data_IF_567698084457
#
_entry.id   IF_567698084457
#
_cell.length_a   1.000
_cell.length_b   1.000
_cell.length_c   1.000
_cell.angle_alpha   90.00
_cell.angle_beta   90.00
_cell.angle_gamma   90.00
#
_symmetry.space_group_name_H-M   'P 1'
#
loop_
_entity.id
_entity.type
_entity.pdbx_description
1 polymer ?
#
# COMPACT_ATOMS: atom_id res chain seq x y z
N UNK A 1 -25.94 -18.16 8.67
CA UNK A 1 -25.83 -16.78 8.03
C UNK A 1 -25.03 -16.54 6.86
N UNK A 2 -25.72 -16.30 5.50
CA UNK A 2 -24.63 -16.40 4.63
C UNK A 2 -23.38 -14.66 4.68
N UNK A 3 -22.34 -14.56 4.97
CA UNK A 3 -20.96 -13.57 4.23
C UNK A 3 -21.49 -13.68 2.68
N UNK A 4 -22.05 -12.29 3.17
CA UNK A 4 -22.24 -11.94 1.24
C UNK A 4 -20.80 -11.78 1.18
N UNK A 5 -20.39 -12.46 -0.04
CA UNK A 5 -18.84 -11.88 -0.95
C UNK A 5 -18.96 -10.50 -1.10
N UNK A 6 -17.92 -9.60 -0.42
CA UNK A 6 -18.11 -8.66 -1.01
C UNK A 6 -17.56 -8.56 -2.37
N UNK A 7 -18.25 -7.80 -3.12
CA UNK A 7 -18.02 -7.82 -4.61
C UNK A 7 -17.32 -6.71 -4.69
N UNK A 8 -16.42 -6.40 -6.32
CA UNK A 8 -15.74 -5.55 -6.54
C UNK A 8 -16.43 -3.93 -6.67
N UNK A 9 -17.69 -4.29 -6.69
CA UNK A 9 -18.95 -3.06 -6.93
C UNK A 9 -18.62 -2.06 -6.27
N UNK A 10 -18.41 -2.13 -4.94
CA UNK A 10 -18.22 -1.77 -3.45
C UNK A 10 -17.19 -0.38 -3.48
N UNK A 11 -16.23 -0.48 -4.18
CA UNK A 11 -14.98 0.24 -3.89
C UNK A 11 -15.11 1.99 -4.66
N UNK A 12 -16.48 1.85 -5.77
CA UNK A 12 -16.52 2.91 -6.12
C UNK A 12 -17.64 3.65 -5.18
N UNK A 13 -18.59 2.80 -5.27
CA UNK A 13 -20.25 3.86 -3.95
C UNK A 13 -18.81 4.95 -2.89
N UNK A 14 -17.86 3.78 -2.15
CA UNK A 14 -17.33 4.73 -1.19
C UNK A 14 -16.95 5.93 -1.46
N UNK A 15 -15.29 6.05 -2.50
CA UNK A 15 -14.75 7.36 -3.23
C UNK A 15 -16.57 8.18 -3.53
N UNK A 16 -17.30 8.00 -4.52
CA UNK A 16 -18.20 8.91 -4.26
C UNK A 16 -18.99 9.69 -3.55
N UNK A 17 -18.75 9.11 -1.90
CA UNK A 17 -19.46 9.51 -1.00
C UNK A 17 -18.10 10.27 0.11
N UNK A 18 -16.90 10.48 -0.18
CA UNK A 18 -15.92 11.56 -0.21
C UNK A 18 -15.74 13.10 -0.78
N UNK A 19 -16.93 12.85 -1.93
CA UNK A 19 -17.13 14.32 -2.93
C UNK A 19 -18.84 14.71 -2.16
N UNK A 20 -18.26 16.18 -2.40
CA UNK A 20 -19.69 17.10 -1.89
C UNK A 20 -20.86 16.67 -3.19
N UNK A 21 -22.03 16.84 -2.68
CA UNK A 21 -23.74 16.68 -3.72
C UNK A 21 -23.20 16.96 -4.99
N UNK A 22 -22.64 18.12 -5.33
CA UNK A 22 -22.77 18.68 -6.88
C UNK A 22 -21.66 17.94 -7.28
N UNK A 23 -20.15 17.68 -7.40
CA UNK A 23 -19.57 17.23 -7.80
C UNK A 23 -19.45 15.64 -8.22
N UNK A 24 -20.29 14.53 -6.43
CA UNK A 24 -20.55 13.35 -6.44
C UNK A 24 -22.02 13.03 -7.82
N UNK A 25 -22.70 14.33 -8.01
CA UNK A 25 -23.61 14.08 -8.89
C UNK A 25 -22.77 13.97 -10.20
N UNK A 26 -21.95 14.56 -10.91
CA UNK A 26 -21.18 14.39 -12.28
C UNK A 26 -20.79 13.09 -11.90
N UNK A 27 -19.49 13.03 -10.68
CA UNK A 27 -18.89 11.57 -11.03
C UNK A 27 -19.92 10.59 -11.25
N UNK A 28 -20.98 10.33 -10.27
CA UNK A 28 -21.88 9.63 -10.84
C UNK A 28 -22.47 9.31 -11.88
N UNK A 29 -22.74 10.25 -12.96
CA UNK A 29 -22.70 9.66 -14.23
C UNK A 29 -21.64 9.06 -14.97
N UNK A 30 -20.84 9.14 -14.85
CA UNK A 30 -19.99 8.52 -15.29
C UNK A 30 -20.04 6.71 -15.81
N UNK A 31 -19.59 6.25 -16.82
CA UNK A 31 -20.01 5.10 -17.21
C UNK A 31 -19.48 3.87 -15.94
N UNK A 32 -19.70 2.93 -15.70
CA UNK A 32 -19.31 1.80 -14.89
C UNK A 32 -17.85 1.92 -15.08
N UNK A 33 -17.47 1.52 -16.47
CA UNK A 33 -16.21 0.77 -17.26
C UNK A 33 -14.90 2.53 -16.67
N UNK A 34 -15.64 3.27 -16.89
CA UNK A 34 -14.70 4.84 -16.60
C UNK A 34 -14.78 4.68 -15.38
N UNK A 35 -15.39 4.24 -14.24
CA UNK A 35 -15.38 4.80 -12.67
C UNK A 35 -13.97 2.78 -12.11
N UNK A 36 -14.35 2.38 -13.14
CA UNK A 36 -13.40 1.14 -13.03
C UNK A 36 -12.17 1.04 -13.50
N UNK A 37 -11.95 2.13 -14.08
CA UNK A 37 -10.55 2.71 -14.61
C UNK A 37 -9.79 4.26 -14.41
N UNK A 38 -10.97 4.78 -13.12
CA UNK A 38 -10.24 5.63 -12.37
C UNK A 38 -9.07 6.04 -11.22
N UNK A 39 -8.02 6.33 -11.82
CA UNK A 39 -7.12 6.22 -10.52
C UNK A 39 -6.99 7.30 -9.62
N UNK A 40 -7.71 8.91 -10.72
CA UNK A 40 -7.55 10.08 -9.72
C UNK A 40 -8.50 11.15 -9.97
N UNK A 41 -9.04 11.50 -8.61
CA UNK A 41 -10.07 12.84 -8.96
C UNK A 41 -9.49 14.15 -8.30
N UNK A 42 -8.86 14.89 -9.38
CA UNK A 42 -8.52 16.83 -8.99
C UNK A 42 -8.96 17.79 -9.29
N UNK A 43 -9.63 17.98 -8.00
CA UNK A 43 -10.46 19.54 -8.18
C UNK A 43 -9.38 20.70 -7.68
N UNK A 44 -9.77 21.85 -7.99
CA UNK A 44 -8.94 23.18 -8.11
C UNK A 44 -10.05 23.99 -8.32
N UNK A 45 -9.89 25.00 -7.50
CA UNK A 45 -10.63 26.49 -7.54
C UNK A 45 -11.32 27.22 -8.84
N UNK A 46 -11.69 27.61 -9.56
CA UNK A 46 -12.40 27.89 -10.88
C UNK A 46 -11.90 27.50 -11.55
N UNK A 47 -11.59 25.99 -11.32
CA UNK A 47 -10.81 25.39 -12.72
C UNK A 47 -11.85 23.68 -13.14
N UNK A 48 -11.31 23.25 -14.57
CA UNK A 48 -12.47 22.30 -14.87
C UNK A 48 -12.44 20.64 -13.91
N UNK A 49 -13.24 20.29 -13.47
CA UNK A 49 -13.06 18.84 -12.93
C UNK A 49 -12.10 18.25 -14.02
N UNK A 50 -11.29 17.37 -13.10
CA UNK A 50 -10.16 16.82 -13.88
C UNK A 50 -9.89 15.07 -13.22
N UNK A 51 -10.25 14.34 -14.03
CA UNK A 51 -9.67 12.51 -14.05
C UNK A 51 -8.74 12.51 -14.17
N UNK A 52 -8.07 11.09 -14.01
CA UNK A 52 -7.01 10.33 -14.86
C UNK A 52 -7.62 9.20 -14.43
N UNK A 53 -7.32 8.43 -15.94
CA UNK A 53 -7.47 7.43 -16.33
C UNK A 53 -6.45 7.05 -17.18
N UNK A 54 -5.81 5.81 -16.54
CA UNK A 54 -4.57 5.14 -17.35
C UNK A 54 -3.09 6.24 -17.56
N UNK A 55 -2.71 7.10 -16.44
CA UNK A 55 -2.20 7.83 -16.73
C UNK A 55 -2.43 8.78 -17.48
N UNK A 56 -3.29 9.36 -18.40
CA UNK A 56 -4.35 10.01 -19.03
C UNK A 56 -4.99 11.04 -18.61
N UNK A 57 -4.81 12.56 -18.08
CA UNK A 57 -5.65 13.47 -17.89
C UNK A 57 -6.91 13.96 -18.58
N UNK A 58 -8.03 13.53 -18.50
CA UNK A 58 -9.52 14.17 -18.71
C UNK A 58 -10.07 14.93 -17.97
N UNK A 59 -11.30 15.91 -18.68
CA UNK A 59 -11.74 16.61 -18.24
C UNK A 59 -13.85 16.44 -18.52
N UNK A 60 -14.22 16.37 -17.28
CA UNK A 60 -15.99 16.34 -16.83
C UNK A 60 -16.57 16.98 -17.05
N UNK A 61 -17.62 17.10 -18.21
CA UNK A 61 -18.95 17.95 -18.37
C UNK A 61 -19.84 18.09 -17.33
N UNK A 62 -20.90 19.17 -17.11
CA UNK A 62 -21.94 18.79 -16.25
C UNK A 62 -22.91 17.71 -16.48
N UNK A 63 -22.63 17.23 -17.57
CA UNK A 63 -23.77 15.96 -18.02
C UNK A 63 -23.01 14.43 -17.65
N UNK A 64 -21.29 14.87 -17.17
CA UNK A 64 -20.80 13.70 -17.02
C UNK A 64 -20.24 13.20 -18.13
N UNK A 65 -19.99 13.84 -19.50
CA UNK A 65 -18.98 13.36 -20.81
C UNK A 65 -17.99 13.46 -20.16
N UNK A 66 -16.82 12.69 -19.94
CA UNK A 66 -15.36 12.11 -20.49
C UNK A 66 -14.98 13.76 -21.89
N UNK A 67 -13.77 14.01 -21.76
CA UNK A 67 -13.08 15.15 -22.74
C UNK A 67 -11.90 15.18 -22.83
N UNK A 68 -11.20 15.61 -23.99
CA UNK A 68 -9.73 15.63 -23.76
C UNK A 68 -9.60 17.26 -23.68
N UNK A 69 -10.33 17.80 -23.41
CA UNK A 69 -10.78 19.67 -23.71
C UNK A 69 -11.57 20.05 -22.45
N UNK A 70 -10.86 21.24 -21.88
CA UNK A 70 -11.45 21.92 -20.92
C UNK A 70 -12.79 22.66 -21.30
N UNK A 71 -13.33 22.78 -22.36
CA UNK A 71 -14.66 23.60 -22.99
C UNK A 71 -16.05 22.82 -22.24
N UNK A 72 -16.77 23.74 -22.00
CA UNK A 72 -17.95 23.08 -21.05
C UNK A 72 -17.59 22.20 -20.32
N UNK A 73 -16.73 21.96 -19.55
CA UNK A 73 -16.03 21.65 -18.53
C UNK A 73 -16.70 21.75 -17.07
N UNK A 74 -17.05 20.58 -16.15
CA UNK A 74 -17.86 21.45 -14.54
C UNK A 74 -16.83 21.89 -14.15
N UNK A 75 -16.81 23.31 -13.69
CA UNK A 75 -16.40 24.31 -13.12
C UNK A 75 -16.14 24.04 -11.46
N UNK A 76 -15.39 23.62 -10.68
CA UNK A 76 -15.13 23.27 -9.18
C UNK A 76 -14.79 24.71 -8.71
N UNK A 77 -15.95 25.32 -7.77
CA UNK A 77 -15.66 26.44 -7.16
C UNK A 77 -15.08 26.26 -5.33
N UNK A 78 -15.06 27.29 -5.11
CA UNK A 78 -13.96 27.33 -3.53
C UNK A 78 -14.87 26.25 -2.64
N UNK A 79 -16.27 26.23 -2.91
CA UNK A 79 -17.02 25.79 -2.14
C UNK A 79 -17.49 24.22 -2.25
N UNK A 80 -17.16 23.82 -3.35
CA UNK A 80 -17.03 22.61 -3.22
C UNK A 80 -16.50 21.60 -3.28
N UNK A 81 -14.17 22.77 -2.58
CA UNK A 81 -13.16 22.11 -1.88
C UNK A 81 -13.92 22.09 -0.65
N UNK A 82 -14.29 22.74 0.01
CA UNK A 82 -14.39 23.19 1.36
C UNK A 82 -15.77 21.71 1.96
N UNK A 83 -16.72 21.77 0.71
CA UNK A 83 -17.65 21.28 1.33
C UNK A 83 -17.14 19.69 1.19
N UNK A 84 -16.16 19.19 -0.09
CA UNK A 84 -15.62 17.93 -0.10
C UNK A 84 -14.51 17.52 1.00
N UNK A 85 -13.80 18.60 1.67
CA UNK A 85 -12.85 18.21 2.55
C UNK A 85 -13.73 18.34 3.80
N UNK A 86 -14.80 18.24 4.15
CA UNK A 86 -15.78 18.22 4.71
C UNK A 86 -16.48 16.89 5.20
N UNK A 87 -16.60 16.41 3.76
CA UNK A 87 -16.83 14.67 3.78
C UNK A 87 -15.66 13.81 4.28
N UNK A 88 -14.76 14.14 3.32
CA UNK A 88 -13.44 13.13 3.32
C UNK A 88 -12.90 13.19 5.22
N UNK A 89 -13.20 14.70 6.00
CA UNK A 89 -12.59 14.63 7.37
C UNK A 89 -14.22 14.04 8.33
N UNK A 90 -14.75 13.33 7.54
CA UNK A 90 -16.17 13.66 8.50
C UNK A 90 -16.59 14.31 9.47
N UNK A 91 -16.37 15.84 8.95
CA UNK A 91 -17.05 16.87 9.61
C UNK A 91 -15.58 17.29 10.80
N UNK A 92 -14.83 16.36 11.05
CA UNK A 92 -13.52 17.00 12.32
C UNK A 92 -12.42 16.88 11.53
N UNK A 93 -12.14 18.20 10.50
CA UNK A 93 -10.59 18.82 10.53
C UNK A 93 -9.65 18.65 11.67
N UNK A 94 -10.06 18.86 13.09
CA UNK A 94 -8.88 18.55 13.99
C UNK A 94 -8.43 17.11 14.12
N UNK A 95 -9.45 16.16 13.61
CA UNK A 95 -9.32 14.57 13.79
C UNK A 95 -8.00 14.41 12.56
N UNK A 96 -7.85 15.22 12.04
CA UNK A 96 -6.97 14.71 10.91
C UNK A 96 -5.57 15.52 11.00
N UNK A 97 -5.40 16.73 11.60
CA UNK A 97 -3.91 17.67 11.82
C UNK A 97 -2.99 17.12 11.57
N UNK A 98 -2.30 16.07 12.20
CA UNK A 98 -1.04 15.40 11.19
C UNK A 98 -1.02 14.87 10.38
N UNK A 99 -2.24 14.47 9.73
CA UNK A 99 -2.43 14.05 8.01
C UNK A 99 -2.14 15.36 7.32
N UNK A 100 -2.61 16.74 7.89
CA UNK A 100 -2.75 17.96 7.28
C UNK A 100 -1.55 18.47 6.99
N UNK A 101 -0.41 18.00 8.26
CA UNK A 101 0.69 18.45 8.32
C UNK A 101 1.85 17.53 7.37
N UNK A 102 1.55 16.77 6.98
CA UNK A 102 1.49 15.61 6.24
C UNK A 102 1.35 15.91 4.39
N UNK A 103 0.38 16.44 4.43
CA UNK A 103 -0.35 17.34 3.23
C UNK A 103 -1.04 16.21 2.37
N UNK A 104 -1.59 15.10 3.19
CA UNK A 104 -2.84 14.51 2.86
C UNK A 104 -3.41 13.19 3.76
N UNK A 105 -4.81 13.20 3.48
CA UNK A 105 -5.81 12.69 4.40
C UNK A 105 -5.58 11.25 3.60
N UNK A 106 -4.98 9.53 4.68
CA UNK A 106 -5.52 8.65 4.01
C UNK A 106 -7.33 8.41 4.79
N UNK A 107 -8.05 8.00 3.80
CA UNK A 107 -9.61 7.81 3.95
C UNK A 107 -9.86 6.51 3.92
N UNK A 108 -11.36 6.00 3.79
CA UNK A 108 -11.74 4.56 3.76
C UNK A 108 -12.24 4.18 2.30
N UNK A 109 -11.46 3.19 2.10
CA UNK A 109 -11.07 2.57 1.00
C UNK A 109 -9.37 2.49 0.41
N UNK A 110 -8.19 3.08 1.72
CA UNK A 110 -7.44 3.34 1.51
C UNK A 110 -6.89 4.43 0.56
N UNK A 111 -7.69 5.46 0.15
CA UNK A 111 -7.55 6.18 -0.89
C UNK A 111 -6.62 7.30 -0.17
N UNK A 112 -6.35 8.22 -1.16
CA UNK A 112 -5.16 9.23 -0.34
C UNK A 112 -5.82 10.82 -1.15
N UNK A 113 -6.13 11.48 -0.10
CA UNK A 113 -6.87 12.77 -0.32
C UNK A 113 -5.52 13.73 -0.06
N UNK A 114 -4.53 14.11 -1.15
CA UNK A 114 -3.87 15.23 -1.28
C UNK A 114 -4.29 16.41 -0.96
N UNK A 115 -4.04 17.58 -0.31
CA UNK A 115 -4.37 18.76 -0.25
C UNK A 115 -3.48 20.11 -0.74
N UNK A 116 -3.98 21.03 -1.03
CA UNK A 116 -3.26 22.22 -1.46
C UNK A 116 -4.03 23.31 -0.69
N UNK A 117 -3.13 24.32 -0.27
CA UNK A 117 -3.68 25.79 0.21
C UNK A 117 -2.49 26.63 0.89
N UNK A 118 -3.09 27.66 1.62
CA UNK A 118 -2.09 28.83 1.87
C UNK A 118 -1.41 28.05 3.40
N UNK A 119 -0.04 27.45 3.16
CA UNK A 119 0.66 26.97 4.19
C UNK A 119 0.73 28.27 5.09
N UNK A 120 0.67 27.42 6.44
CA UNK A 120 1.24 28.66 7.79
C UNK A 120 2.02 27.63 8.72
N UNK A 121 3.61 28.31 8.69
CA UNK A 121 4.69 27.50 9.04
C UNK A 121 5.95 28.24 9.68
N UNK A 122 6.91 27.18 9.78
CA UNK A 122 8.16 27.91 9.64
C UNK A 122 9.10 27.33 8.53
N UNK A 123 10.34 27.65 8.18
CA UNK A 123 11.02 26.94 6.87
C UNK A 123 11.03 25.42 6.79
N UNK A 124 10.76 24.99 7.62
CA UNK A 124 11.01 22.99 7.97
C UNK A 124 9.56 22.43 8.23
N UNK A 125 8.58 23.63 8.68
CA UNK A 125 7.58 22.78 9.79
C UNK A 125 6.36 23.08 9.29
N UNK A 126 5.02 22.05 8.95
CA UNK A 126 3.95 22.56 8.39
C UNK A 126 3.05 22.89 10.05
N UNK A 127 3.01 24.07 10.50
CA UNK A 127 1.95 24.31 11.35
C UNK A 127 0.61 23.79 11.03
N UNK A 128 -0.05 24.30 9.76
CA UNK A 128 -1.31 24.12 9.60
C UNK A 128 -1.64 24.98 7.90
N UNK A 129 -2.52 24.68 7.42
CA UNK A 129 -3.00 24.72 5.93
C UNK A 129 -4.48 25.57 6.14
N UNK A 130 -4.61 26.71 5.55
CA UNK A 130 -5.59 27.09 5.18
C UNK A 130 -6.25 27.45 4.01
N UNK A 131 -7.10 28.31 3.28
CA UNK A 131 -6.73 28.43 2.57
C UNK A 131 -7.56 28.05 1.43
N UNK A 132 -7.80 26.65 1.15
CA UNK A 132 -7.88 25.45 0.12
C UNK A 132 -8.23 25.63 -1.06
N UNK A 133 -7.24 25.57 -2.11
CA UNK A 133 -7.40 25.67 -3.34
C UNK A 133 -7.30 24.77 -4.47
N UNK A 134 -7.28 23.54 -3.77
CA UNK A 134 -7.35 22.11 -4.31
C UNK A 134 -7.01 20.72 -3.57
N UNK A 135 -7.84 19.89 -4.21
CA UNK A 135 -7.86 18.53 -3.57
C UNK A 135 -7.17 17.76 -4.92
N UNK A 136 -6.40 16.21 -4.11
CA UNK A 136 -6.19 15.25 -5.25
C UNK A 136 -6.40 13.88 -4.29
N UNK A 137 -7.26 13.29 -4.90
CA UNK A 137 -8.40 12.43 -4.72
C UNK A 137 -7.29 10.65 -5.31
N UNK A 138 -6.54 10.15 -4.72
CA UNK A 138 -5.68 9.28 -5.52
C UNK A 138 -6.13 7.72 -5.36
N UNK A 139 -7.12 7.23 -6.32
CA UNK A 139 -8.13 6.13 -5.90
C UNK A 139 -6.97 4.48 -5.44
N UNK A 140 -6.91 4.29 -4.43
CA UNK A 140 -6.52 3.48 -3.96
C UNK A 140 -7.11 2.12 -4.33
N UNK A 141 -6.29 1.04 -5.18
CA UNK A 141 -7.13 -0.36 -5.77
C UNK A 141 -5.95 -1.17 -5.35
N UNK A 142 -6.81 -2.39 -4.90
CA UNK A 142 -6.18 -3.99 -4.59
C UNK A 142 -5.53 -4.47 -5.80
N UNK A 143 -4.61 -5.45 -5.68
CA UNK A 143 -4.01 -6.09 -6.46
C UNK A 143 -4.32 -7.53 -5.84
N UNK A 144 -5.15 -8.88 -6.25
CA UNK A 144 -4.72 -9.96 -5.32
C UNK A 144 -3.95 -10.48 -6.61
N UNK A 145 -3.94 -12.02 -6.19
CA UNK A 145 -2.98 -12.85 -6.88
C UNK A 145 -1.46 -12.93 -7.56
N UNK A 146 -1.25 -11.55 -7.14
CA UNK A 146 0.19 -10.92 -7.75
C UNK A 146 1.00 -12.41 -6.95
N UNK A 147 1.16 -12.72 -5.53
CA UNK A 147 1.95 -13.72 -5.04
C UNK A 147 1.96 -15.23 -5.27
N UNK A 148 1.02 -15.54 -6.34
CA UNK A 148 0.33 -16.73 -7.11
C UNK A 148 1.74 -17.44 -7.61
N UNK A 149 2.89 -16.74 -8.14
CA UNK A 149 3.54 -17.23 -8.75
C UNK A 149 5.35 -17.32 -7.72
N UNK A 150 5.35 -17.05 -6.85
CA UNK A 150 6.08 -17.01 -5.77
C UNK A 150 6.01 -17.85 -4.64
N UNK A 151 4.75 -18.47 -4.59
CA UNK A 151 4.34 -18.72 -2.58
C UNK A 151 4.96 -20.03 -2.90
N UNK A 152 4.91 -21.12 -4.19
CA UNK A 152 5.72 -22.40 -4.21
C UNK A 152 7.25 -22.27 -3.90
N UNK A 153 8.10 -20.97 -3.83
CA UNK A 153 9.54 -21.68 -3.10
C UNK A 153 9.44 -20.26 -1.88
N UNK A 154 8.67 -19.60 -1.42
CA UNK A 154 8.48 -19.39 0.28
C UNK A 154 7.84 -20.10 0.91
N UNK A 155 7.17 -21.29 0.42
CA UNK A 155 6.72 -22.26 1.13
C UNK A 155 7.46 -23.92 1.07
N UNK A 156 7.82 -24.44 2.02
CA UNK A 156 8.78 -25.34 1.98
C UNK A 156 8.15 -26.42 3.16
N UNK A 157 7.73 -27.77 2.79
CA UNK A 157 7.26 -29.02 3.95
C UNK A 157 6.28 -27.72 4.44
N UNK A 158 5.32 -27.59 3.91
CA UNK A 158 4.34 -26.53 5.00
C UNK A 158 4.48 -25.65 6.27
N UNK A 159 5.41 -25.13 5.99
CA UNK A 159 6.45 -23.89 7.02
C UNK A 159 7.01 -22.52 5.93
N UNK A 160 6.62 -21.78 6.43
CA UNK A 160 7.71 -20.25 5.54
C UNK A 160 8.64 -19.77 5.37
N UNK A 161 9.26 -19.94 4.88
CA UNK A 161 10.97 -19.71 4.79
C UNK A 161 10.87 -17.77 4.42
N UNK A 162 11.75 -17.79 5.86
CA UNK A 162 12.30 -16.71 6.07
C UNK A 162 12.82 -15.76 4.78
N UNK A 163 11.98 -14.37 4.06
CA UNK A 163 11.82 -14.18 3.14
C UNK A 163 12.39 -12.60 2.53
N UNK A 164 13.41 -11.98 2.56
CA UNK A 164 13.94 -10.61 1.78
C UNK A 164 13.02 -10.62 0.44
N UNK A 165 12.48 -9.19 0.35
CA UNK A 165 12.37 -8.73 -1.02
C UNK A 165 13.13 -7.25 -0.94
N UNK A 166 14.00 -7.78 -2.36
CA UNK A 166 14.91 -6.27 -2.79
C UNK A 166 14.21 -5.82 -3.54
N UNK A 167 14.20 -4.56 -3.92
CA UNK A 167 13.25 -3.84 -4.93
C UNK A 167 13.74 -2.30 -4.73
N UNK A 168 13.82 -1.70 -6.21
CA UNK A 168 13.62 -0.60 -6.53
C UNK A 168 12.39 0.36 -5.91
N UNK A 169 12.38 1.18 -5.12
CA UNK A 169 11.30 2.17 -5.22
C UNK A 169 10.28 2.06 -6.86
N UNK A 170 9.23 2.00 -6.40
CA UNK A 170 7.79 1.88 -7.55
C UNK A 170 7.78 0.90 -7.84
N UNK A 171 8.81 -0.29 -7.78
CA UNK A 171 8.63 -1.87 -8.17
C UNK A 171 7.46 -2.67 -7.99
N UNK A 172 6.46 -2.06 -7.13
CA UNK A 172 5.38 -2.76 -6.49
C UNK A 172 5.53 -3.77 -5.26
N UNK A 173 6.63 -3.41 -4.34
CA UNK A 173 6.87 -4.18 -3.43
C UNK A 173 6.10 -4.53 -2.42
N UNK A 174 5.18 -3.11 -1.81
CA UNK A 174 4.27 -3.24 -1.29
C UNK A 174 3.28 -3.99 -1.57
N UNK A 175 2.56 -4.09 -2.93
CA UNK A 175 1.81 -5.22 -3.28
C UNK A 175 1.68 -6.65 -3.02
N UNK A 176 3.46 -6.75 -3.71
CA UNK A 176 3.76 -8.32 -2.88
C UNK A 176 3.78 -8.83 -2.13
N UNK A 177 4.28 -7.56 -1.13
CA UNK A 177 4.25 -8.60 0.41
C UNK A 177 3.16 -8.35 0.92
N UNK A 178 1.83 -7.29 0.87
CA UNK A 178 0.44 -7.35 1.39
C UNK A 178 -0.10 -8.93 0.69
N UNK A 179 0.11 -9.07 -0.52
CA UNK A 179 -0.40 -10.54 -0.90
C UNK A 179 -0.14 -11.70 -0.82
N UNK A 180 1.45 -11.67 -0.03
CA UNK A 180 1.72 -12.73 0.40
C UNK A 180 1.46 -12.92 1.87
N UNK A 181 0.91 -11.52 2.51
CA UNK A 181 0.82 -11.55 4.03
C UNK A 181 -0.67 -12.21 3.92
N UNK A 182 -1.53 -11.75 2.90
CA UNK A 182 -3.19 -12.47 2.67
C UNK A 182 -2.72 -14.30 2.58
N UNK A 183 -1.70 -14.53 1.89
CA UNK A 183 -2.13 -15.41 1.64
C UNK A 183 -1.66 -16.52 2.76
N UNK A 184 -0.55 -15.74 3.30
CA UNK A 184 -0.35 -16.65 4.57
C UNK A 184 -1.30 -16.25 5.28
N UNK A 185 -1.87 -15.66 5.75
CA UNK A 185 -2.76 -15.23 6.60
C UNK A 185 -4.32 -16.50 6.58
N UNK A 186 -4.46 -16.22 5.04
CA UNK A 186 -5.50 -17.30 5.06
C UNK A 186 -5.27 -19.09 4.90
N UNK A 187 -3.82 -19.46 4.59
CA UNK A 187 -3.37 -20.57 4.23
C UNK A 187 -3.37 -20.86 2.80
N UNK A 188 -2.48 -22.06 2.20
CA UNK A 188 -2.08 -22.26 0.75
C UNK A 188 -2.44 -23.68 0.64
N UNK A 189 -3.62 -24.33 0.90
CA UNK A 189 -3.66 -26.13 0.50
C UNK A 189 -3.07 -26.47 -0.38
N UNK A 190 -2.58 -26.15 -1.70
CA UNK A 190 -2.15 -26.53 -2.92
C UNK A 190 -0.54 -26.67 -2.14
N UNK A 191 -0.28 -26.00 -0.77
CA UNK A 191 1.25 -26.39 -0.11
C UNK A 191 1.31 -26.95 0.89
N UNK A 192 0.15 -27.25 1.29
CA UNK A 192 0.01 -28.14 2.51
C UNK A 192 0.01 -27.29 3.65
N UNK A 193 0.27 -25.45 3.32
CA UNK A 193 0.45 -24.87 3.98
C UNK A 193 -0.72 -24.37 4.64
N UNK A 194 -1.16 -24.83 6.40
CA UNK A 194 -2.28 -23.78 7.20
C UNK A 194 -2.04 -22.31 7.21
N UNK A 195 -3.22 -21.85 7.31
CA UNK A 195 -3.04 -20.14 7.45
C UNK A 195 -2.41 -19.67 9.30
N UNK A 196 -1.44 -19.21 9.13
CA UNK A 196 -0.80 -18.64 9.77
C UNK A 196 -1.12 -17.55 10.64
N UNK A 197 -0.89 -16.80 11.99
CA UNK A 197 -1.09 -15.32 12.49
C UNK A 197 0.08 -14.42 12.29
N UNK A 198 -0.11 -13.58 11.51
CA UNK A 198 0.50 -12.77 11.00
C UNK A 198 0.84 -11.55 11.74
N UNK A 199 1.84 -10.84 12.64
CA UNK A 199 2.19 -9.95 12.82
C UNK A 199 2.36 -8.65 11.82
N UNK A 200 1.69 -7.62 11.41
CA UNK A 200 2.44 -6.69 10.77
C UNK A 200 2.94 -5.22 11.14
N UNK A 201 4.01 -4.34 11.04
CA UNK A 201 4.74 -3.75 11.36
C UNK A 201 4.63 -2.67 10.39
N UNK A 202 3.76 -1.50 10.12
CA UNK A 202 3.71 -0.75 8.78
C UNK A 202 4.05 1.02 9.18
N UNK A 203 5.75 1.02 9.10
CA UNK A 203 6.07 2.45 9.87
C UNK A 203 5.29 2.92 8.47
N UNK A 204 4.82 3.12 7.61
CA UNK A 204 4.16 4.58 6.30
C UNK A 204 3.01 4.41 6.36
N UNK A 205 2.29 3.35 6.99
CA UNK A 205 0.70 3.15 6.31
C UNK A 205 0.25 2.82 4.92
N UNK A 206 1.14 1.88 4.46
CA UNK A 206 1.25 1.32 3.04
C UNK A 206 0.68 -0.03 2.90
N UNK A 207 1.11 -0.84 3.98
CA UNK A 207 0.69 -2.30 3.73
C UNK A 207 -0.77 -2.14 4.03
N UNK A 208 -1.04 -1.99 5.37
CA UNK A 208 -2.68 -1.99 5.58
C UNK A 208 -3.59 -0.76 4.98
N UNK A 209 -2.12 0.50 4.59
CA UNK A 209 -3.54 1.68 4.30
C UNK A 209 -4.71 2.18 5.60
N UNK A 210 -4.03 1.67 6.69
CA UNK A 210 -5.57 2.06 8.19
C UNK A 210 -6.00 3.38 8.02
N UNK A 211 -7.55 2.99 7.95
CA UNK A 211 -8.05 4.40 8.83
C UNK A 211 -9.07 4.32 9.94
N UNK A 212 -9.26 4.71 10.86
CA UNK A 212 -9.79 4.98 12.11
C UNK A 212 -9.23 2.97 12.68
N UNK A 213 -8.08 2.93 12.76
CA UNK A 213 -7.67 1.51 13.12
C UNK A 213 -7.98 0.30 12.53
N UNK A 214 -8.79 0.86 11.41
CA UNK A 214 -9.15 -0.80 10.22
C UNK A 214 -8.09 -0.83 9.09
N UNK A 215 -7.75 -1.82 9.01
CA UNK A 215 -7.04 -2.28 7.57
C UNK A 215 -7.64 -1.56 6.61
N UNK A 216 -7.58 -1.13 5.72
CA UNK A 216 -8.04 -1.01 4.25
C UNK A 216 -7.92 -1.54 3.01
N UNK A 217 -7.02 -2.26 2.92
CA UNK A 217 -6.50 -3.37 2.10
C UNK A 217 -6.71 -4.63 2.90
N UNK A 218 -6.81 -5.72 2.24
CA UNK A 218 -7.06 -7.22 2.79
C UNK A 218 -5.77 -8.02 3.11
N UNK A 219 -5.50 -7.65 4.64
CA UNK A 219 -4.21 -8.75 4.95
C UNK A 219 -4.64 -10.13 5.24
N UNK A 220 -5.93 -10.49 5.06
CA UNK A 220 -6.09 -11.89 5.32
C UNK A 220 -6.94 -11.85 7.10
N UNK A 221 -7.79 -12.79 7.47
CA UNK A 221 -8.66 -13.28 8.21
C UNK A 221 -7.21 -13.07 9.74
N UNK A 222 -6.06 -13.84 9.79
CA UNK A 222 -5.51 -13.95 10.72
C UNK A 222 -4.22 -12.95 11.12
N UNK A 223 -4.50 -11.88 10.88
CA UNK A 223 -3.35 -10.70 10.60
C UNK A 223 -3.81 -9.45 11.52
N UNK A 224 -3.00 -9.66 12.43
CA UNK A 224 -2.63 -8.13 13.74
C UNK A 224 -1.75 -7.29 13.01
N UNK A 225 -2.03 -5.90 12.70
CA UNK A 225 -1.19 -4.95 12.64
C UNK A 225 -0.90 -3.44 13.36
N UNK A 226 0.04 -3.29 13.36
CA UNK A 226 0.65 -1.96 14.47
C UNK A 226 1.31 -0.38 13.03
N UNK A 227 0.14 -0.10 12.78
CA UNK A 227 0.22 0.84 11.99
C UNK A 227 0.64 2.13 12.07
N UNK A 228 1.64 2.71 11.48
CA UNK A 228 2.41 3.93 11.55
C UNK A 228 3.67 3.85 12.65
N UNK A 229 3.98 2.74 13.02
CA UNK A 229 4.63 2.25 13.83
C UNK A 229 6.25 1.66 13.64
N UNK A 230 7.23 2.58 14.44
CA UNK A 230 8.66 2.38 14.22
C UNK A 230 8.70 0.50 14.19
N UNK A 231 9.60 0.71 13.50
CA UNK A 231 9.77 -0.90 13.07
C UNK A 231 10.48 -2.41 14.06
N UNK A 232 11.64 -1.93 14.71
CA UNK A 232 12.09 -2.38 15.93
C UNK A 232 11.54 -2.48 17.32
N UNK A 233 10.44 -0.92 17.10
CA UNK A 233 9.79 -1.12 18.57
C UNK A 233 8.50 -2.04 18.25
N UNK A 234 7.80 -1.90 16.92
CA UNK A 234 6.90 -2.83 16.89
C UNK A 234 6.75 -4.74 16.79
N UNK A 235 7.61 -4.89 16.04
CA UNK A 235 8.47 -5.81 16.51
C UNK A 235 8.27 -6.57 17.77
N UNK A 236 8.73 -6.07 18.60
CA UNK A 236 8.75 -6.47 19.92
C UNK A 236 7.94 -6.40 20.73
N UNK A 237 6.76 -5.03 20.32
CA UNK A 237 5.35 -5.29 21.06
C UNK A 237 4.63 -6.69 20.36
N UNK A 238 4.77 -7.26 19.18
CA UNK A 238 4.52 -7.94 18.35
C UNK A 238 4.76 -9.73 19.27
N UNK A 239 6.19 -9.71 19.28
CA UNK A 239 6.78 -10.92 19.91
C UNK A 239 6.32 -10.37 21.71
N UNK A 240 6.08 -10.07 22.08
CA UNK A 240 5.43 -10.17 23.39
C UNK A 240 3.85 -10.22 24.05
N UNK A 241 2.95 -10.03 22.66
CA UNK A 241 2.27 -9.96 23.31
C UNK A 241 0.57 -10.14 22.18
N UNK A 242 1.25 -10.62 20.89
CA UNK A 242 0.49 -11.07 19.52
C UNK A 242 0.87 -12.09 19.44
N UNK A 243 1.50 -13.13 20.03
CA UNK A 243 2.38 -14.95 19.71
C UNK A 243 2.13 -14.73 18.17
N UNK A 244 2.77 -14.16 17.21
CA UNK A 244 2.56 -14.24 15.44
C UNK A 244 2.99 -15.95 15.15
N UNK A 245 2.81 -16.05 14.15
CA UNK A 245 4.10 -17.42 13.58
C UNK A 245 4.85 -16.63 12.47
N UNK A 246 4.56 -15.62 11.97
CA UNK A 246 5.18 -14.76 10.48
C UNK A 246 5.17 -13.00 11.60
N UNK A 247 6.06 -12.67 11.38
CA UNK A 247 6.09 -11.23 11.17
C UNK A 247 6.43 -10.07 9.82
N UNK A 248 5.42 -9.55 9.16
CA UNK A 248 5.97 -8.84 7.93
C UNK A 248 6.19 -7.24 8.89
N UNK A 249 7.17 -6.73 8.00
CA UNK A 249 7.47 -5.49 7.89
C UNK A 249 7.86 -4.39 7.09
N UNK A 250 7.42 -3.37 6.20
CA UNK A 250 7.64 -3.12 5.03
C UNK A 250 9.53 -2.98 4.34
N UNK A 251 10.01 -2.36 5.38
CA UNK A 251 11.58 -1.63 4.86
C UNK A 251 12.35 -1.68 5.90
N UNK A 252 13.71 -2.83 6.02
CA UNK A 252 14.88 -2.86 6.84
C UNK A 252 15.81 -2.19 6.47
N UNK A 253 16.60 -1.42 7.55
CA UNK A 253 17.68 -0.80 6.99
C UNK A 253 18.47 -0.31 8.52
N UNK A 254 18.11 -0.27 9.52
CA UNK A 254 18.83 0.50 10.61
C UNK A 254 19.31 -1.12 11.70
N UNK A 255 20.09 -0.68 12.41
CA UNK A 255 20.93 -1.21 13.25
C UNK A 255 19.45 -2.34 14.27
N UNK A 256 18.66 -0.79 14.92
CA UNK A 256 17.75 -1.42 15.93
C UNK A 256 16.84 -2.38 14.89
N UNK A 257 16.28 -2.47 13.79
CA UNK A 257 16.23 -3.53 13.01
C UNK A 257 16.52 -4.72 12.88
N UNK A 258 17.72 -5.12 12.90
CA UNK A 258 18.60 -6.62 12.88
C UNK A 258 18.28 -7.25 14.47
N UNK A 259 18.75 -6.04 15.72
CA UNK A 259 18.29 -7.09 17.00
C UNK A 259 16.88 -7.34 17.05
N UNK A 260 15.95 -6.55 16.47
CA UNK A 260 14.30 -7.15 17.01
C UNK A 260 14.01 -7.98 16.05
N UNK A 261 14.60 -8.16 14.56
CA UNK A 261 14.96 -9.52 13.75
C UNK A 261 15.39 -10.88 14.80
N UNK A 262 16.12 -10.29 15.31
CA UNK A 262 17.24 -11.35 16.07
C UNK A 262 16.59 -12.12 17.10
N UNK A 263 15.52 -11.38 17.78
CA UNK A 263 14.93 -11.52 18.82
C UNK A 263 12.99 -12.58 18.52
N UNK A 264 12.70 -11.77 17.23
CA UNK A 264 12.03 -12.96 16.93
C UNK A 264 12.49 -14.24 16.15
N UNK A 265 13.41 -14.60 15.41
CA UNK A 265 13.93 -15.51 15.29
C UNK A 265 14.56 -16.88 16.39
N UNK A 266 14.92 -16.21 17.78
CA UNK A 266 14.92 -16.50 19.07
C UNK A 266 13.55 -16.99 19.40
N UNK A 267 12.53 -16.10 19.21
CA UNK A 267 11.41 -16.77 19.30
C UNK A 267 10.61 -17.56 18.66
N UNK A 268 11.53 -18.36 17.53
CA UNK A 268 10.98 -19.12 16.65
C UNK A 268 9.91 -18.35 15.16
N UNK A 269 9.60 -17.50 15.12
CA UNK A 269 9.07 -16.50 14.52
C UNK A 269 9.44 -16.20 13.13
N UNK A 270 9.13 -16.95 12.22
CA UNK A 270 9.42 -16.68 10.77
C UNK A 270 9.13 -15.00 10.47
N UNK A 271 9.90 -14.29 9.39
CA UNK A 271 10.27 -12.93 9.09
C UNK A 271 9.88 -13.12 7.49
N UNK A 272 9.09 -11.72 6.69
CA UNK A 272 9.16 -11.16 5.77
C UNK A 272 9.09 -9.99 5.57
N UNK A 273 10.51 -9.21 4.73
CA UNK A 273 10.42 -7.87 5.09
C UNK A 273 11.36 -7.32 3.53
N UNK A 274 10.84 -6.39 3.27
CA UNK A 274 11.62 -5.28 2.16
C UNK A 274 12.96 -5.17 2.61
N UNK A 275 13.77 -4.29 1.46
CA UNK A 275 14.81 -3.48 1.54
C UNK A 275 15.07 -2.87 0.45
N UNK A 276 15.00 -1.46 -0.20
CA UNK A 276 15.20 -0.93 -1.20
C UNK A 276 16.67 -1.29 -1.53
N UNK A 277 17.03 -1.96 -2.72
CA UNK A 277 18.23 -2.18 -3.60
C UNK A 277 17.96 -2.68 -5.12
N UNK A 278 18.15 -2.91 -5.87
CA UNK A 278 18.66 -3.18 -7.27
C UNK A 278 19.03 -5.10 -7.16
N UNK A 279 19.72 -5.16 -6.72
CA UNK A 279 20.09 -6.75 -7.31
C UNK A 279 20.93 -7.24 -5.28
N UNK A 280 21.13 -8.29 -5.30
CA UNK A 280 21.49 -9.35 -4.00
C UNK A 280 22.99 -8.54 -3.61
N UNK A 281 23.84 -8.17 -5.14
CA UNK A 281 25.09 -8.00 -4.55
C UNK A 281 25.87 -6.20 -4.32
N UNK A 282 24.46 -5.33 -4.56
CA UNK A 282 24.13 -4.28 -4.13
C UNK A 282 24.27 -4.44 -2.50
N UNK A 283 23.02 -5.45 -2.13
CA UNK A 283 22.79 -5.54 -0.79
C UNK A 283 23.59 -6.27 0.38
N UNK A 284 24.06 -7.13 -0.18
CA UNK A 284 25.20 -7.57 0.86
C UNK A 284 26.46 -7.01 1.37
N UNK A 285 26.65 -5.60 0.08
CA UNK A 285 28.00 -4.70 0.94
C UNK A 285 27.06 -3.47 1.82
N UNK A 286 25.83 -3.94 1.94
CA UNK A 286 25.22 -2.99 3.21
C UNK A 286 25.44 -3.90 5.04
N UNK A 287 26.53 -2.90 5.61
CA UNK A 287 26.74 -3.55 6.90
C UNK A 287 25.69 -4.17 7.66
N UNK A 288 24.47 -3.65 7.52
CA UNK A 288 22.95 -4.14 8.46
C UNK A 288 22.75 -5.80 7.59
N UNK A 289 21.90 -4.88 6.23
CA UNK A 289 21.23 -6.23 5.54
C UNK A 289 22.15 -7.18 4.77
N UNK A 290 23.89 -7.06 5.18
CA UNK A 290 24.51 -8.11 4.60
C UNK A 290 25.11 -9.09 5.61
N UNK A 291 25.19 -8.10 6.60
CA UNK A 291 25.56 -9.14 8.10
C UNK A 291 23.67 -10.23 8.59
N UNK A 292 23.07 -9.42 8.12
CA UNK A 292 21.86 -10.83 8.06
C UNK A 292 21.50 -12.09 7.00
N UNK A 293 22.23 -11.37 6.13
CA UNK A 293 22.30 -12.22 4.76
C UNK A 293 23.73 -13.39 5.27
N UNK A 294 24.48 -13.26 4.98
CA UNK A 294 26.03 -13.56 5.71
C UNK A 294 25.07 -15.28 6.79
N UNK A 295 24.62 -14.20 7.95
CA UNK A 295 24.22 -15.21 8.72
C UNK A 295 22.97 -16.07 8.34
N UNK A 296 22.81 -15.89 7.56
CA UNK A 296 21.67 -17.12 6.68
C UNK A 296 20.28 -16.84 7.14
N UNK A 297 19.76 -15.76 7.72
CA UNK A 297 18.93 -15.35 8.57
C UNK A 297 17.52 -15.75 7.42
N UNK A 298 17.60 -14.94 5.90
CA UNK A 298 16.32 -14.99 5.03
C UNK A 298 17.63 -16.57 4.08
N UNK A 299 16.13 -17.10 4.03
CA UNK A 299 16.03 -18.57 3.15
C UNK A 299 15.87 -18.74 1.86
N UNK A 300 15.16 -16.99 1.85
CA UNK A 300 14.61 -17.04 0.22
C UNK A 300 14.80 -15.20 0.01
N UNK A 301 15.38 -15.17 -1.39
CA UNK A 301 15.16 -13.60 -1.56
C UNK A 301 15.01 -13.70 -2.67
N UNK A 302 13.58 -12.39 -2.73
CA UNK A 302 13.28 -12.42 -3.82
C UNK A 302 13.78 -10.52 -4.93
N UNK A 303 13.97 -10.63 -5.93
CA UNK A 303 14.71 -9.58 -6.24
C UNK A 303 13.38 -8.80 -7.55
N UNK A 304 12.88 -7.86 -7.29
CA UNK A 304 11.91 -7.33 -7.91
C UNK A 304 12.74 -6.14 -9.34
N UNK A 305 12.45 -5.88 -10.15
CA UNK A 305 11.91 -4.55 -10.87
C UNK A 305 11.05 -4.46 -11.93
N UNK A 306 11.00 -3.65 -12.46
CA UNK A 306 10.41 -3.06 -13.95
C UNK A 306 10.23 -3.14 -15.24
N UNK A 307 11.62 -4.68 -15.35
CA UNK A 307 12.42 -4.47 -16.87
C UNK A 307 11.15 -5.29 -17.88
N UNK A 308 9.89 -5.85 -17.05
CA UNK A 308 8.89 -6.20 -18.00
C UNK A 308 7.90 -5.90 -17.46
N UNK A 309 7.58 -4.78 -16.56
CA UNK A 309 6.54 -3.86 -16.16
C UNK A 309 6.55 -3.89 -14.67
N UNK A 310 5.85 -3.56 -14.03
CA UNK A 310 5.83 -3.27 -12.63
C UNK A 310 5.66 -4.65 -11.67
N UNK A 311 6.10 -4.80 -11.00
CA UNK A 311 6.57 -6.35 -9.86
C UNK A 311 7.12 -7.65 -11.03
N UNK A 312 7.64 -7.11 -11.85
CA UNK A 312 8.57 -8.28 -12.39
C UNK A 312 9.49 -8.81 -11.28
N UNK A 313 9.48 -10.23 -11.40
CA UNK A 313 10.12 -11.10 -10.36
C UNK A 313 12.03 -11.33 -11.11
N UNK A 314 12.64 -10.92 -11.33
CA UNK A 314 13.85 -10.97 -11.89
C UNK A 314 14.40 -11.97 -11.73
N UNK A 315 14.57 -12.55 -10.33
CA UNK A 315 15.21 -13.57 -9.49
C UNK A 315 14.76 -14.20 -8.39
N UNK A 316 14.79 -14.79 -7.78
CA UNK A 316 14.55 -16.16 -6.46
C UNK A 316 15.70 -16.53 -6.10
N UNK A 317 15.74 -16.35 -5.23
CA UNK A 317 17.69 -16.82 -4.99
C UNK A 317 17.59 -17.54 -3.47
N UNK A 318 18.26 -18.97 -3.20
CA UNK A 318 18.59 -19.83 -1.88
C UNK A 318 19.23 -18.84 -1.40
N UNK A 319 19.02 -18.58 0.17
CA UNK A 319 19.94 -17.37 0.85
C UNK A 319 20.82 -18.32 1.74
N UNK A 320 21.20 -19.58 1.42
CA UNK A 320 22.03 -20.10 1.72
C UNK A 320 23.02 -20.29 1.18
N UNK A 321 22.95 -20.37 -0.53
CA UNK A 321 24.18 -21.02 -1.05
C UNK A 321 24.17 -19.07 -2.04
N UNK A 322 23.12 -18.46 -2.13
CA UNK A 322 23.27 -17.16 -3.02
C UNK A 322 22.70 -17.78 -4.62
N UNK A 323 22.58 -18.72 -4.54
CA UNK A 323 22.07 -19.68 -5.92
C UNK A 323 20.90 -19.56 -6.38
N UNK A 324 21.02 -18.83 -7.73
CA UNK A 324 19.43 -18.40 -8.39
C UNK A 324 18.50 -19.92 -8.35
N UNK A 325 16.96 -19.65 -7.96
CA UNK A 325 16.58 -20.94 -8.05
C UNK A 325 15.55 -20.58 -9.12
N UNK A 326 15.11 -19.54 -9.41
CA UNK A 326 14.32 -18.98 -11.28
C UNK A 326 15.38 -18.17 -11.64
N UNK A 327 15.87 -18.13 -12.99
CA UNK A 327 16.55 -17.89 -13.78
C UNK A 327 15.74 -17.00 -14.74
N UNK A 328 14.99 -17.55 -15.17
CA UNK A 328 13.88 -16.71 -16.21
C UNK A 328 12.99 -15.91 -15.46
N UNK A 329 12.73 -14.44 -15.43
CA UNK A 329 11.94 -13.50 -15.27
C UNK A 329 10.64 -13.64 -15.35
N UNK A 330 9.81 -13.95 -13.99
CA UNK A 330 8.29 -14.18 -13.90
C UNK A 330 7.65 -12.43 -14.02
N UNK A 331 6.88 -12.53 -15.40
CA UNK A 331 6.01 -11.10 -15.21
C UNK A 331 4.61 -11.31 -14.18
N UNK A 332 4.96 -10.36 -13.40
CA UNK A 332 3.79 -10.67 -12.29
C UNK A 332 2.71 -9.10 -12.70
N UNK A 333 1.35 -9.63 -12.87
CA UNK A 333 0.66 -8.96 -12.48
C UNK A 333 0.29 -7.82 -12.09
N UNK A 334 1.19 -7.15 -11.34
CA UNK A 334 1.18 -6.03 -10.57
C UNK A 334 1.05 -4.75 -11.62
N UNK A 335 1.36 -4.87 -12.42
CA UNK A 335 0.86 -3.75 -13.66
C UNK A 335 -1.01 -3.82 -13.69
#
# INVERSE_FOLDING_TARGET
MFVERISPLNVNYKIEMLLCPEVRGVINKLPLKIKNELEEIRLRVNKPLMINLNNEDFFITYEGIVSDSPINSFIVSKKNIENTLQFVTNYSIYSVEEELRNGYITVEGGHRVGIVGKVLGSRNDIRSIKDFSGLNIRISREKKGVSTPVLNYLISNGEFLNTLIISPPQCGKTTLLRDIIRNLSIGVPSLSFKGKKIGVVDERSEIGACFQGVPQNDLGPRTDILDSCPKAVGMMILIRAMSPHIIATDEIGRREDSDAIEEALLAGISLITTVHGKSIEDIVQRKVIGSLIERKVFKRIIVLSNSKGIGTIEKIIDGNTLNEIVNVAIKNKVG
#
